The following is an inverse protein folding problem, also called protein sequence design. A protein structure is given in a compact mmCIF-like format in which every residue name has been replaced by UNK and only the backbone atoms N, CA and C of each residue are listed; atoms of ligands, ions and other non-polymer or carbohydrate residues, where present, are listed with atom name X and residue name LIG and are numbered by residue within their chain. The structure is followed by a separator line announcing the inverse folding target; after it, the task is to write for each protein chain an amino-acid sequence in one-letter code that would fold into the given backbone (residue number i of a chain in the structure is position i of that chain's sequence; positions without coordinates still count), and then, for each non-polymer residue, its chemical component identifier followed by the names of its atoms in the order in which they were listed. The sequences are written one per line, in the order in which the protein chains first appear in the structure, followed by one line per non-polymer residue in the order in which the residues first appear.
data_IF_187937416386
#
_entry.id   IF_187937416386
#
_cell.length_a   1.000
_cell.length_b   1.000
_cell.length_c   1.000
_cell.angle_alpha   90.00
_cell.angle_beta   90.00
_cell.angle_gamma   90.00
#
_symmetry.space_group_name_H-M   'P 1'
#
loop_
_entity.id
_entity.type
_entity.pdbx_description
1 polymer ?
#
# COMPACT_ATOMS: atom_id res chain seq x y z
N UNK A 1 0.94 -16.40 18.66
CA UNK A 1 0.49 -14.81 19.13
C UNK A 1 -0.83 -14.32 18.86
N UNK A 2 -2.00 -14.21 19.04
CA UNK A 2 -3.22 -13.54 18.65
C UNK A 2 -3.21 -12.72 19.25
N UNK A 3 -2.97 -11.45 18.64
CA UNK A 3 -3.04 -10.03 19.47
C UNK A 3 -4.99 -9.61 18.79
N UNK A 4 -5.82 -9.34 19.55
CA UNK A 4 -7.20 -9.53 19.30
C UNK A 4 -6.91 -7.56 20.15
N UNK A 5 -7.06 -6.53 19.11
CA UNK A 5 -7.27 -5.13 19.45
C UNK A 5 -8.93 -4.92 20.11
N UNK A 6 -8.57 -4.73 21.29
CA UNK A 6 -10.01 -4.39 21.99
C UNK A 6 -9.90 -2.83 22.31
N UNK A 7 -10.55 -2.03 21.75
CA UNK A 7 -11.00 -0.48 21.38
C UNK A 7 -11.49 -0.18 22.76
N UNK A 8 -10.68 0.24 24.06
CA UNK A 8 -11.06 1.21 25.08
C UNK A 8 -11.53 2.16 25.03
N UNK A 9 -12.70 2.85 24.92
CA UNK A 9 -13.17 3.98 24.73
C UNK A 9 -12.71 4.20 26.65
N UNK A 10 -12.46 5.22 26.89
CA UNK A 10 -11.85 5.40 28.20
C UNK A 10 -13.26 6.60 29.08
N UNK A 11 -14.22 6.20 29.79
CA UNK A 11 -15.46 6.61 30.24
C UNK A 11 -14.51 6.95 32.28
N UNK A 12 -14.44 8.40 31.83
CA UNK A 12 -14.25 9.22 32.96
C UNK A 12 -14.92 9.01 34.23
N UNK A 13 -14.68 8.24 35.40
CA UNK A 13 -15.42 8.11 36.21
C UNK A 13 -15.04 8.82 37.56
N UNK A 14 -15.71 10.15 37.96
CA UNK A 14 -15.27 11.00 39.09
C UNK A 14 -15.96 10.53 40.04
N UNK A 15 -15.68 10.21 41.69
CA UNK A 15 -16.95 10.10 42.78
C UNK A 15 -16.64 11.09 43.68
N UNK A 16 -18.14 11.72 43.70
CA UNK A 16 -18.20 12.48 44.89
C UNK A 16 -19.09 12.15 45.45
N UNK A 17 -18.95 12.51 47.01
CA UNK A 17 -19.94 12.03 47.87
C UNK A 17 -21.09 13.48 48.35
N UNK A 18 -22.14 12.77 48.56
CA UNK A 18 -22.86 13.51 49.50
C UNK A 18 -23.64 14.94 49.38
N UNK A 19 -24.93 14.42 49.56
CA UNK A 19 -25.91 15.22 50.03
C UNK A 19 -25.89 17.10 49.54
N UNK A 20 -26.98 17.73 48.57
CA UNK A 20 -28.09 18.48 48.92
C UNK A 20 -29.16 18.44 48.39
N UNK A 21 -30.64 18.64 48.45
CA UNK A 21 -32.05 17.77 47.75
C UNK A 21 -32.95 19.02 47.88
N UNK A 22 -33.64 19.26 46.93
CA UNK A 22 -34.97 20.15 46.81
C UNK A 22 -34.39 21.24 45.52
N UNK A 23 -35.04 21.84 44.57
CA UNK A 23 -36.23 22.14 44.97
C UNK A 23 -37.60 22.14 43.47
N UNK A 24 -38.39 21.20 43.29
CA UNK A 24 -39.24 21.04 41.93
C UNK A 24 -40.26 21.81 42.64
N UNK A 25 -40.65 23.13 41.36
CA UNK A 25 -41.86 23.98 40.79
C UNK A 25 -41.83 24.32 40.09
N UNK A 26 -43.31 23.58 39.55
CA UNK A 26 -43.79 23.58 37.93
C UNK A 26 -44.77 24.87 38.15
N UNK A 27 -44.63 25.49 37.88
CA UNK A 27 -45.99 26.71 37.22
C UNK A 27 -46.04 27.24 35.82
N UNK A 28 -47.16 26.98 35.41
CA UNK A 28 -47.11 27.21 33.61
C UNK A 28 -47.41 28.56 33.17
N UNK A 29 -46.96 29.05 32.19
CA UNK A 29 -47.60 30.18 31.78
C UNK A 29 -47.21 29.88 30.06
N UNK A 30 -48.14 30.22 29.39
CA UNK A 30 -48.01 29.21 27.76
C UNK A 30 -47.06 31.10 27.05
N UNK A 31 -46.77 30.52 26.31
CA UNK A 31 -47.00 31.12 24.69
C UNK A 31 -45.37 30.65 23.64
N UNK A 32 -45.83 30.01 22.58
CA UNK A 32 -45.63 29.93 21.51
C UNK A 32 -43.40 30.42 21.41
N UNK A 33 -42.97 29.46 20.58
CA UNK A 33 -41.83 29.60 19.77
C UNK A 33 -41.49 28.21 19.19
N UNK A 34 -41.34 28.56 17.98
CA UNK A 34 -41.18 27.22 17.03
C UNK A 34 -39.67 25.82 17.31
N UNK A 35 -40.69 24.89 17.07
CA UNK A 35 -39.59 23.55 17.08
C UNK A 35 -39.08 23.74 15.80
N UNK A 36 -37.89 23.80 15.75
CA UNK A 36 -37.10 23.45 14.31
C UNK A 36 -36.48 21.83 14.68
N UNK A 37 -37.00 21.20 13.69
CA UNK A 37 -36.92 19.74 13.60
C UNK A 37 -34.99 19.78 12.51
N UNK A 38 -34.33 18.69 13.81
CA UNK A 38 -33.31 19.14 13.53
C UNK A 38 -33.01 17.66 12.90
N UNK A 39 -32.44 17.72 11.74
CA UNK A 39 -32.57 16.65 10.64
C UNK A 39 -31.10 16.35 10.51
N UNK A 40 -30.86 15.16 11.47
CA UNK A 40 -29.50 14.78 11.21
C UNK A 40 -28.75 14.56 9.60
N UNK A 41 -28.20 15.22 9.09
CA UNK A 41 -27.74 15.51 7.77
C UNK A 41 -26.98 14.25 7.82
N UNK A 42 -27.00 13.74 7.12
CA UNK A 42 -26.31 12.72 6.27
C UNK A 42 -25.11 12.58 5.51
N UNK A 43 -23.84 12.62 6.72
CA UNK A 43 -22.44 13.21 5.89
C UNK A 43 -22.61 12.36 4.54
N UNK A 44 -22.63 13.42 3.62
CA UNK A 44 -22.32 12.95 2.31
C UNK A 44 -20.78 12.65 2.34
N UNK A 45 -20.79 11.12 2.19
CA UNK A 45 -19.29 10.29 2.07
C UNK A 45 -18.69 10.87 0.40
N UNK A 46 -17.63 11.58 0.77
CA UNK A 46 -17.06 11.44 -1.05
C UNK A 46 -16.66 10.53 -1.48
N UNK A 47 -17.58 10.36 -2.42
CA UNK A 47 -16.74 8.90 -3.22
C UNK A 47 -16.36 10.16 -4.67
N UNK A 48 -14.95 9.66 -4.77
CA UNK A 48 -14.22 10.67 -5.79
C UNK A 48 -14.94 10.11 -7.07
N UNK A 49 -15.05 11.24 -7.45
CA UNK A 49 -15.93 11.74 -8.32
C UNK A 49 -14.85 11.29 -9.52
N UNK A 50 -14.97 9.92 -10.53
CA UNK A 50 -13.73 9.75 -11.31
C UNK A 50 -13.49 10.86 -12.57
N UNK A 51 -12.88 11.19 -12.45
CA UNK A 51 -12.21 12.39 -13.41
C UNK A 51 -12.53 11.97 -14.87
N UNK A 52 -13.59 12.04 -15.13
CA UNK A 52 -14.50 11.76 -16.14
C UNK A 52 -15.26 13.02 -17.04
N UNK A 53 -14.53 14.44 -17.28
CA UNK A 53 -14.83 15.40 -17.94
C UNK A 53 -15.93 15.07 -18.84
N UNK A 54 -17.07 14.67 -19.01
CA UNK A 54 -17.66 14.19 -20.82
C UNK A 54 -17.17 15.41 -21.60
N UNK A 55 -15.87 14.94 -21.94
CA UNK A 55 -15.90 15.50 -23.39
C UNK A 55 -15.45 14.65 -24.51
N UNK A 56 -16.43 14.76 -25.81
CA UNK A 56 -16.57 13.84 -26.72
C UNK A 56 -15.35 13.40 -27.56
N UNK A 57 -14.75 12.16 -27.40
CA UNK A 57 -13.68 11.64 -27.87
C UNK A 57 -12.77 11.00 -27.27
N UNK A 58 -11.91 11.35 -26.13
CA UNK A 58 -10.50 10.64 -26.06
C UNK A 58 -10.27 10.39 -24.49
N UNK A 59 -10.37 9.47 -24.43
CA UNK A 59 -9.73 8.05 -23.13
C UNK A 59 -9.13 7.81 -23.54
N UNK A 60 -8.93 7.07 -24.25
CA UNK A 60 -8.32 5.93 -25.07
C UNK A 60 -7.10 6.36 -25.53
N UNK A 61 -5.86 6.19 -25.24
CA UNK A 61 -5.02 6.26 -26.30
C UNK A 61 -4.15 5.01 -27.04
N UNK A 62 -4.23 5.23 -28.34
CA UNK A 62 -3.84 4.06 -29.34
C UNK A 62 -2.00 3.83 -28.91
N UNK A 63 -1.42 4.66 -28.88
CA UNK A 63 0.47 4.47 -28.76
C UNK A 63 0.91 3.82 -27.46
N UNK A 64 -0.04 4.37 -26.35
CA UNK A 64 0.26 4.11 -24.90
C UNK A 64 -0.18 2.55 -24.71
N UNK A 65 -1.63 2.16 -25.23
CA UNK A 65 -2.10 0.35 -25.33
C UNK A 65 -0.51 -0.30 -25.77
N UNK A 66 -0.36 0.48 -27.68
CA UNK A 66 0.90 -0.52 -27.99
C UNK A 66 2.32 -0.77 -27.14
N UNK A 67 2.60 0.22 -26.52
CA UNK A 67 3.50 0.75 -25.22
C UNK A 67 3.80 -0.42 -24.12
N UNK A 68 2.36 0.09 -23.49
CA UNK A 68 2.41 -1.25 -22.48
C UNK A 68 2.24 -2.57 -23.06
N UNK A 69 1.37 -2.86 -23.90
CA UNK A 69 1.89 -4.31 -24.82
C UNK A 69 3.32 -4.63 -25.11
N UNK A 70 4.11 -3.59 -25.73
CA UNK A 70 5.28 -4.12 -25.99
C UNK A 70 6.32 -4.15 -24.34
N UNK A 71 6.01 -3.15 -23.38
CA UNK A 71 6.44 -3.78 -22.11
C UNK A 71 5.96 -4.79 -21.30
N UNK A 72 5.08 -5.41 -21.27
CA UNK A 72 4.60 -6.81 -20.95
C UNK A 72 4.98 -7.78 -21.43
N UNK A 73 5.23 -7.96 -22.91
CA UNK A 73 6.11 -8.70 -23.60
C UNK A 73 7.20 -8.47 -22.82
N UNK A 74 8.49 -7.71 -22.91
CA UNK A 74 9.55 -7.22 -22.77
C UNK A 74 9.77 -8.24 -21.16
N UNK A 75 8.77 -7.78 -20.11
CA UNK A 75 9.11 -7.94 -18.86
C UNK A 75 8.77 -9.78 -19.19
N UNK A 76 7.80 -10.63 -20.01
CA UNK A 76 7.49 -11.67 -20.07
C UNK A 76 9.20 -12.42 -20.85
N UNK A 77 9.55 -11.64 -21.82
CA UNK A 77 11.29 -12.59 -22.28
C UNK A 77 11.82 -12.05 -21.71
N UNK A 78 12.76 -11.08 -20.70
CA UNK A 78 13.36 -11.13 -20.03
C UNK A 78 13.08 -12.65 -19.00
N UNK A 79 14.58 -13.18 -18.87
CA UNK A 79 14.31 -14.73 -17.87
C UNK A 79 16.15 -14.76 -17.08
N UNK A 80 16.18 -15.32 -16.22
CA UNK A 80 17.37 -15.58 -15.56
C UNK A 80 18.30 -15.97 -16.79
N UNK A 81 18.00 -16.84 -17.28
CA UNK A 81 19.29 -17.14 -18.46
C UNK A 81 19.47 -16.44 -19.67
N UNK A 82 18.79 -15.02 -19.64
CA UNK A 82 18.92 -14.36 -21.00
C UNK A 82 19.17 -13.01 -20.61
N UNK A 83 19.26 -12.70 -19.52
CA UNK A 83 19.30 -11.02 -18.77
C UNK A 83 20.99 -10.79 -18.88
N UNK A 84 22.00 -11.57 -18.89
CA UNK A 84 23.35 -11.58 -18.93
C UNK A 84 23.39 -10.88 -20.57
N UNK A 85 22.60 -11.04 -21.32
CA UNK A 85 22.47 -10.79 -22.75
C UNK A 85 22.29 -9.27 -22.79
N UNK A 86 21.50 -8.50 -21.86
CA UNK A 86 20.97 -6.97 -21.80
C UNK A 86 21.58 -6.17 -21.83
N UNK A 87 21.33 -4.83 -22.12
CA UNK A 87 22.01 -4.21 -21.34
C UNK A 87 21.69 -3.35 -20.33
N UNK A 88 22.31 -2.46 -19.00
CA UNK A 88 21.50 -2.53 -17.64
C UNK A 88 20.13 -1.24 -18.12
N UNK A 89 19.92 -0.58 -18.92
CA UNK A 89 19.03 -0.05 -18.83
C UNK A 89 17.73 -0.49 -19.69
N UNK A 90 18.01 -1.90 -20.21
CA UNK A 90 16.59 -2.88 -20.48
C UNK A 90 16.32 -3.57 -19.45
N UNK A 91 17.47 -3.70 -18.48
CA UNK A 91 16.81 -4.09 -16.96
C UNK A 91 16.19 -3.74 -15.74
N UNK A 92 16.17 -2.53 -16.30
CA UNK A 92 15.25 -1.23 -15.40
C UNK A 92 14.02 -0.74 -15.98
N UNK A 93 12.94 -0.44 -15.50
CA UNK A 93 11.94 -0.30 -16.05
C UNK A 93 11.38 1.30 -15.71
N UNK A 94 10.73 1.92 -16.00
CA UNK A 94 10.43 3.42 -15.87
C UNK A 94 9.57 3.51 -14.71
N UNK A 95 10.22 4.26 -13.82
CA UNK A 95 9.29 4.56 -12.38
C UNK A 95 7.30 4.14 -12.55
N UNK A 96 7.21 4.49 -13.21
CA UNK A 96 5.77 5.00 -13.57
C UNK A 96 5.34 3.46 -13.91
N UNK A 97 5.98 2.34 -14.11
CA UNK A 97 5.48 0.58 -13.96
C UNK A 97 5.05 0.87 -12.77
N UNK A 98 5.60 1.30 -11.32
CA UNK A 98 5.75 0.80 -10.24
C UNK A 98 4.06 1.39 -9.53
N UNK A 99 3.55 2.04 -10.29
CA UNK A 99 2.52 2.73 -10.07
C UNK A 99 1.63 2.31 -8.90
N UNK A 100 1.27 2.83 -7.74
CA UNK A 100 0.45 1.93 -6.93
C UNK A 100 1.27 1.45 -5.77
N UNK A 101 2.11 1.17 -5.86
CA UNK A 101 3.37 -0.28 -4.90
C UNK A 101 3.22 0.19 -3.58
N UNK A 102 3.28 1.14 -3.43
CA UNK A 102 3.14 2.21 -2.07
C UNK A 102 1.73 1.81 -1.39
N UNK A 103 0.66 1.68 -2.03
CA UNK A 103 -0.62 1.13 -1.50
C UNK A 103 -0.58 0.05 -1.10
N UNK A 104 -0.17 -0.81 -2.17
CA UNK A 104 -0.64 -2.22 -2.52
C UNK A 104 0.41 -3.02 -1.94
N UNK A 105 1.51 -2.53 -1.49
CA UNK A 105 2.48 -3.18 -0.53
C UNK A 105 3.09 -2.44 0.42
N UNK A 106 1.97 -1.97 1.46
CA UNK A 106 2.26 -1.06 2.41
C UNK A 106 2.36 -1.90 3.35
N UNK A 107 2.24 -2.83 3.74
CA UNK A 107 2.61 -4.40 4.92
C UNK A 107 3.78 -4.26 4.53
N UNK A 108 4.16 -4.88 3.07
CA UNK A 108 5.07 -5.78 2.86
C UNK A 108 6.37 -4.51 3.30
N UNK A 109 6.39 -3.17 3.05
CA UNK A 109 7.26 -1.97 3.58
C UNK A 109 7.58 -1.87 4.83
N UNK A 110 6.19 -2.01 5.69
CA UNK A 110 5.98 -1.83 7.22
C UNK A 110 6.78 -2.78 7.92
N UNK A 111 6.60 -4.49 7.13
CA UNK A 111 7.73 -5.17 8.02
C UNK A 111 8.92 -5.06 7.66
N UNK A 112 9.86 -4.28 6.74
CA UNK A 112 11.11 -3.47 6.66
C UNK A 112 11.16 -2.48 7.52
N UNK A 113 10.08 -1.29 7.64
CA UNK A 113 10.37 -0.85 8.74
C UNK A 113 10.40 -0.73 9.62
N UNK A 114 9.22 -1.87 10.79
CA UNK A 114 9.56 -2.63 11.88
C UNK A 114 11.26 -2.91 12.20
N UNK A 115 11.47 -3.73 11.17
CA UNK A 115 13.17 -4.13 11.71
C UNK A 115 13.98 -3.00 11.61
N UNK A 116 13.79 -1.62 10.83
CA UNK A 116 14.78 -0.50 10.94
C UNK A 116 13.94 0.20 12.41
N UNK A 117 13.09 0.20 12.68
CA UNK A 117 12.44 1.03 14.33
C UNK A 117 13.14 0.42 14.96
N UNK A 118 13.26 -1.29 15.03
CA UNK A 118 13.89 -2.04 15.95
C UNK A 118 15.49 -2.27 16.08
N UNK A 119 16.02 -1.97 14.92
CA UNK A 119 17.64 -1.08 15.22
C UNK A 119 17.95 0.16 15.30
N UNK A 120 16.86 1.08 15.00
CA UNK A 120 17.06 2.25 15.47
C UNK A 120 16.88 2.53 17.36
N UNK A 121 16.58 2.17 17.67
CA UNK A 121 16.11 1.77 19.06
C UNK A 121 17.20 0.98 19.61
N UNK A 122 17.64 -0.20 19.31
CA UNK A 122 18.62 -1.02 19.73
C UNK A 122 19.64 -0.01 19.94
N UNK A 123 20.45 0.40 18.68
CA UNK A 123 21.32 1.74 17.89
C UNK A 123 21.30 2.91 19.18
N UNK A 124 20.21 3.56 19.69
CA UNK A 124 20.27 4.38 19.58
C UNK A 124 20.18 4.76 21.72
N UNK A 125 19.63 3.71 22.10
CA UNK A 125 19.82 2.96 23.45
C UNK A 125 20.17 1.97 24.13
N UNK A 126 21.14 1.12 23.97
CA UNK A 126 21.87 0.12 23.87
C UNK A 126 22.60 0.37 24.80
N UNK A 127 22.97 0.58 26.48
CA UNK A 127 24.02 0.61 27.33
C UNK A 127 24.70 -0.56 27.80
N UNK A 128 25.61 -0.68 27.19
CA UNK A 128 26.72 -1.69 27.66
C UNK A 128 26.43 -2.33 29.05
N UNK A 129 26.01 -3.13 29.66
CA UNK A 129 26.15 -4.20 30.76
C UNK A 129 25.20 -3.47 31.50
N UNK A 130 24.12 -2.69 31.20
CA UNK A 130 22.81 -2.60 32.59
C UNK A 130 22.08 -3.44 32.98
N UNK A 131 21.56 -3.74 33.48
CA UNK A 131 20.48 -4.53 34.32
C UNK A 131 19.01 -4.06 34.04
N UNK A 132 18.58 -4.61 33.89
CA UNK A 132 17.31 -5.30 33.30
C UNK A 132 16.43 -6.18 34.48
N UNK A 133 15.71 -5.58 35.53
CA UNK A 133 15.70 -6.19 36.50
C UNK A 133 17.00 -7.13 37.46
N UNK A 134 16.77 -8.54 37.29
CA UNK A 134 17.99 -9.21 37.52
C UNK A 134 19.02 -9.93 36.11
N UNK A 135 18.91 -9.70 34.82
CA UNK A 135 19.22 -10.05 33.66
C UNK A 135 20.37 -8.77 33.33
N UNK A 136 21.41 -9.30 33.40
CA UNK A 136 22.44 -8.35 32.46
C UNK A 136 22.43 -8.23 30.83
N UNK A 137 22.43 -7.29 30.29
CA UNK A 137 22.31 -7.07 29.15
C UNK A 137 22.98 -5.90 28.42
N UNK A 138 22.82 -5.20 27.25
CA UNK A 138 23.81 -4.44 26.80
C UNK A 138 24.74 -5.08 25.69
N UNK A 139 24.75 -6.33 25.60
CA UNK A 139 25.63 -6.90 24.94
C UNK A 139 25.56 -6.75 23.57
N UNK A 140 26.47 -6.34 22.45
CA UNK A 140 26.30 -6.12 20.91
C UNK A 140 25.39 -7.61 21.04
N UNK A 141 24.79 -6.76 19.49
CA UNK A 141 23.62 -7.45 18.81
C UNK A 141 24.64 -9.02 17.67
N UNK A 142 23.93 -9.80 17.98
CA UNK A 142 24.75 -11.38 17.21
C UNK A 142 24.57 -10.97 15.97
N UNK A 143 25.18 -11.49 15.18
CA UNK A 143 25.46 -11.34 13.38
C UNK A 143 24.16 -12.60 13.56
N UNK A 144 24.27 -13.63 14.12
CA UNK A 144 23.08 -14.80 13.99
C UNK A 144 21.69 -14.02 14.16
N UNK A 145 21.50 -13.50 15.34
CA UNK A 145 20.23 -12.62 15.38
C UNK A 145 19.70 -12.19 14.35
N UNK A 146 20.67 -11.52 13.52
CA UNK A 146 20.06 -10.64 12.58
C UNK A 146 19.81 -10.93 11.12
N UNK A 147 20.37 -12.47 11.27
CA UNK A 147 20.17 -13.10 10.27
C UNK A 147 18.93 -13.75 10.58
N UNK A 148 18.24 -14.18 11.87
CA UNK A 148 16.70 -14.46 12.31
C UNK A 148 15.99 -13.59 12.01
N UNK A 149 16.33 -12.64 12.03
CA UNK A 149 15.45 -11.20 11.69
C UNK A 149 15.11 -11.08 10.05
N UNK A 150 16.11 -11.54 8.96
CA UNK A 150 15.84 -11.47 8.03
C UNK A 150 15.11 -12.31 7.30
N UNK A 151 15.32 -13.55 8.20
CA UNK A 151 14.38 -14.66 7.60
C UNK A 151 13.38 -14.56 8.05
N UNK A 152 12.65 -14.24 9.74
CA UNK A 152 11.51 -14.01 9.87
C UNK A 152 10.55 -12.74 8.72
N UNK A 153 11.32 -12.21 8.19
CA UNK A 153 10.73 -10.97 7.85
C UNK A 153 10.32 -11.44 6.46
N UNK A 154 11.09 -12.44 5.32
CA UNK A 154 10.43 -13.32 4.62
C UNK A 154 9.65 -14.50 4.63
N UNK A 155 9.55 -15.01 5.70
CA UNK A 155 8.70 -16.06 5.96
C UNK A 155 7.34 -15.74 6.61
N UNK A 156 7.49 -14.18 6.86
CA UNK A 156 6.16 -13.61 7.41
C UNK A 156 5.23 -13.49 6.26
N UNK A 157 5.51 -13.10 5.20
CA UNK A 157 4.44 -12.78 4.12
C UNK A 157 4.59 -13.39 3.05
N UNK A 158 3.73 -14.31 1.82
CA UNK A 158 4.05 -14.85 0.86
C UNK A 158 4.57 -13.80 -0.05
N UNK A 159 4.16 -12.60 -0.52
CA UNK A 159 4.82 -11.63 -1.55
C UNK A 159 6.14 -11.18 -1.37
N UNK A 160 6.73 -11.37 -0.32
CA UNK A 160 7.87 -10.85 -0.05
C UNK A 160 8.79 -12.26 -0.71
N UNK A 161 9.86 -11.91 -1.42
CA UNK A 161 10.81 -12.85 -2.08
C UNK A 161 12.38 -12.58 -1.27
N UNK A 162 12.41 -11.31 -0.97
CA UNK A 162 13.33 -10.93 -0.58
C UNK A 162 13.47 -10.22 0.96
N UNK A 163 14.57 -10.25 2.43
CA UNK A 163 14.67 -9.02 3.17
C UNK A 163 15.89 -8.64 2.98
N UNK A 164 16.78 -7.95 3.86
CA UNK A 164 18.19 -7.62 4.17
C UNK A 164 18.04 -6.48 5.12
N UNK A 165 19.74 -6.60 5.83
CA UNK A 165 19.71 -5.76 6.20
C UNK A 165 21.14 -4.92 5.69
N UNK A 166 21.56 -4.12 5.60
CA UNK A 166 22.80 -3.54 4.50
C UNK A 166 23.22 -2.47 6.06
N UNK A 167 24.40 -2.62 6.01
CA UNK A 167 25.01 -1.68 7.31
C UNK A 167 26.06 -0.83 6.75
N UNK A 168 26.27 0.42 6.91
CA UNK A 168 27.29 1.20 6.05
C UNK A 168 28.85 1.00 6.71
N UNK A 169 29.79 1.40 5.90
CA UNK A 169 31.05 1.18 6.62
C UNK A 169 31.46 1.28 7.81
N UNK A 170 32.13 0.22 8.56
CA UNK A 170 32.49 -0.05 9.81
C UNK A 170 30.94 0.63 11.12
N UNK A 171 29.79 0.54 10.48
CA UNK A 171 28.70 0.31 11.60
C UNK A 171 28.35 -0.64 12.03
N UNK A 172 28.61 -1.80 11.89
CA UNK A 172 28.52 -2.95 12.43
C UNK A 172 29.93 -4.10 13.70
N UNK A 173 29.91 -3.73 15.10
CA UNK A 173 30.63 -4.99 15.86
C UNK A 173 29.72 -5.20 16.34
N UNK A 174 30.51 -6.68 16.00
CA UNK A 174 29.61 -8.04 16.42
C UNK A 174 30.26 -8.16 18.18
N UNK A 175 29.27 -9.35 18.81
CA UNK A 175 29.25 -9.91 20.30
C UNK A 175 30.63 -9.83 20.49
N UNK A 176 31.61 -10.58 19.64
CA UNK A 176 32.83 -10.65 20.23
C UNK A 176 33.99 -9.73 20.04
N UNK A 177 32.99 -8.02 19.88
CA UNK A 177 33.37 -7.01 19.88
C UNK A 177 34.77 -6.68 18.48
N UNK A 178 34.21 -8.10 17.73
CA UNK A 178 35.03 -7.35 15.93
C UNK A 178 34.37 -6.36 15.57
N UNK A 179 34.67 -5.61 14.67
CA UNK A 179 33.98 -4.07 13.93
C UNK A 179 34.14 -4.83 12.39
N UNK A 180 32.99 -5.18 11.89
CA UNK A 180 33.38 -5.86 10.19
C UNK A 180 33.25 -4.11 9.54
N UNK A 181 34.32 -4.14 8.28
CA UNK A 181 34.00 -3.38 7.25
C UNK A 181 32.95 -3.12 6.63
N UNK A 182 32.18 -4.01 6.17
CA UNK A 182 30.62 -4.36 5.97
C UNK A 182 30.02 -5.57 6.24
N UNK A 183 28.43 -5.26 6.80
CA UNK A 183 28.02 -6.50 7.12
C UNK A 183 26.75 -6.37 6.54
N UNK A 184 26.07 -7.59 5.80
CA UNK A 184 24.82 -7.50 4.82
C UNK A 184 23.91 -8.72 5.13
N UNK A 185 23.30 -9.17 6.57
CA UNK A 185 22.65 -10.53 6.49
C UNK A 185 21.23 -9.82 5.19
N UNK A 186 21.14 -10.95 4.66
CA UNK A 186 20.26 -11.07 3.41
C UNK A 186 19.79 -12.18 3.39
N UNK A 187 18.23 -12.42 3.38
CA UNK A 187 17.32 -13.45 3.19
C UNK A 187 16.63 -13.47 2.09
N UNK A 188 16.56 -15.14 1.17
CA UNK A 188 15.75 -14.73 0.12
C UNK A 188 14.97 -16.57 -0.38
N UNK A 189 14.08 -15.94 -1.23
CA UNK A 189 13.54 -17.31 -1.47
C UNK A 189 13.91 -17.80 -2.65
N UNK A 190 14.56 -19.16 -2.97
CA UNK A 190 15.30 -19.66 -4.02
C UNK A 190 14.06 -19.46 -4.96
N UNK A 191 14.24 -19.48 -6.29
CA UNK A 191 13.29 -20.08 -7.62
C UNK A 191 12.44 -21.01 -7.27
N UNK A 192 12.92 -22.18 -6.86
CA UNK A 192 12.26 -23.74 -6.77
C UNK A 192 11.78 -23.97 -5.58
N UNK A 193 11.39 -23.56 -4.54
CA UNK A 193 10.94 -23.27 -3.48
C UNK A 193 10.60 -22.58 -2.47
N UNK A 194 9.37 -21.96 -2.55
CA UNK A 194 8.38 -21.22 -2.10
C UNK A 194 8.51 -21.36 -0.76
N UNK A 195 8.76 -22.40 0.14
CA UNK A 195 8.55 -22.84 0.93
C UNK A 195 10.08 -22.68 2.25
N UNK A 196 10.79 -22.96 1.12
CA UNK A 196 12.29 -22.60 1.76
C UNK A 196 13.08 -20.93 1.31
N UNK A 197 13.81 -20.45 2.60
CA UNK A 197 14.35 -19.96 2.44
C UNK A 197 16.20 -19.76 2.82
N UNK A 198 16.68 -19.07 1.93
CA UNK A 198 18.08 -19.45 2.07
C UNK A 198 18.55 -17.77 2.53
N UNK A 199 19.94 -17.66 3.80
CA UNK A 199 19.91 -16.26 4.28
C UNK A 199 21.78 -16.72 3.90
N UNK A 200 22.12 -15.33 3.56
CA UNK A 200 23.81 -15.41 3.63
C UNK A 200 24.27 -13.65 3.48
N UNK A 201 25.12 -13.46 3.76
CA UNK A 201 26.05 -12.42 3.94
C UNK A 201 26.49 -11.28 2.77
N UNK A 202 26.03 -10.16 2.18
CA UNK A 202 25.98 -9.90 0.54
C UNK A 202 27.21 -8.99 1.10
N UNK A 203 27.29 -9.06 2.12
CA UNK A 203 29.11 -8.08 1.78
C UNK A 203 30.37 -9.23 1.92
N UNK A 204 30.13 -9.98 1.59
CA UNK A 204 31.36 -11.26 0.89
C UNK A 204 31.33 -10.76 -0.60
N UNK A 205 32.44 -10.89 -0.85
CA UNK A 205 33.58 -10.24 -2.24
C UNK A 205 32.54 -10.21 -3.29
N UNK A 206 31.47 -11.18 -3.95
CA UNK A 206 30.82 -11.27 -5.21
C UNK A 206 29.33 -10.11 -5.13
N UNK A 207 29.17 -9.70 -3.81
CA UNK A 207 27.78 -8.82 -3.93
C UNK A 207 28.54 -7.11 -2.91
N UNK A 208 29.29 -6.71 -2.73
CA UNK A 208 30.09 -5.93 -1.48
C UNK A 208 30.19 -4.48 -2.25
N UNK A 209 29.55 -4.41 -3.19
CA UNK A 209 28.50 -3.45 -3.97
C UNK A 209 27.49 -2.86 -3.83
N UNK A 210 26.60 -3.41 -2.72
CA UNK A 210 25.02 -2.86 -1.95
C UNK A 210 25.19 -1.11 -1.92
N UNK A 211 26.40 -0.71 -1.30
CA UNK A 211 26.78 0.55 -1.02
C UNK A 211 26.51 1.19 -2.31
N UNK A 212 26.61 0.80 -3.59
CA UNK A 212 26.70 1.53 -4.84
C UNK A 212 25.64 1.59 -5.37
N UNK A 213 23.98 0.93 -4.40
CA UNK A 213 23.02 0.71 -5.14
C UNK A 213 22.14 2.10 -5.08
N UNK A 214 21.27 2.31 -5.77
CA UNK A 214 20.70 3.45 -6.16
C UNK A 214 20.01 3.90 -4.91
N UNK A 215 19.03 2.97 -4.36
CA UNK A 215 18.40 2.92 -2.98
C UNK A 215 19.59 3.03 -1.82
N UNK A 216 20.50 2.81 -1.31
CA UNK A 216 21.19 2.80 -0.36
C UNK A 216 22.08 4.26 -0.63
N UNK A 217 22.47 4.80 -2.03
CA UNK A 217 23.10 6.17 -1.97
C UNK A 217 21.91 7.21 -1.57
N UNK A 218 20.90 6.95 -1.94
CA UNK A 218 19.52 8.33 -2.01
C UNK A 218 19.35 8.31 -0.75
N UNK A 219 19.42 7.29 0.39
CA UNK A 219 18.90 7.09 1.83
C UNK A 219 19.80 7.78 2.57
N UNK A 220 21.34 7.44 2.08
CA UNK A 220 22.11 7.74 2.97
C UNK A 220 22.87 9.53 2.51
N UNK A 221 22.44 9.97 1.22
CA UNK A 221 22.57 11.32 1.10
C UNK A 221 21.38 12.15 1.65
N UNK A 222 19.98 11.32 1.62
CA UNK A 222 19.04 12.60 1.73
C UNK A 222 19.39 12.47 3.17
N UNK A 223 19.83 11.93 4.28
CA UNK A 223 19.92 11.99 5.94
C UNK A 223 21.35 12.51 6.03
N UNK A 224 22.52 12.76 5.11
CA UNK A 224 23.63 13.12 5.72
C UNK A 224 22.85 14.78 5.81
N UNK A 225 22.65 15.58 5.66
CA UNK A 225 22.35 17.36 5.86
C UNK A 225 21.37 17.37 7.09
N UNK A 226 20.32 16.45 6.57
CA UNK A 226 19.07 17.20 7.92
C UNK A 226 18.40 15.91 8.24
N UNK A 227 17.78 15.67 9.58
CA UNK A 227 17.73 14.66 10.44
C UNK A 227 16.34 15.25 11.17
N UNK A 228 15.97 16.24 10.62
CA UNK A 228 14.33 16.60 11.52
C UNK A 228 13.38 16.30 11.59
N UNK A 229 12.53 15.31 10.23
CA UNK A 229 11.89 15.32 9.88
C UNK A 229 11.47 13.46 10.40
N UNK A 230 12.83 13.29 11.49
CA UNK A 230 12.50 11.68 12.03
C UNK A 230 11.49 12.00 13.18
N UNK A 231 10.66 11.01 13.05
CA UNK A 231 9.56 11.14 14.58
C UNK A 231 10.73 10.65 15.59
N UNK A 232 10.16 11.27 16.76
CA UNK A 232 10.81 10.91 18.16
C UNK A 232 9.57 10.25 18.66
N UNK A 233 9.93 8.81 18.99
CA UNK A 233 9.73 7.53 19.85
C UNK A 233 9.67 7.51 21.15
N UNK A 234 8.88 7.88 22.14
CA UNK A 234 9.06 7.56 23.58
C UNK A 234 8.43 6.53 24.23
N UNK A 235 9.50 5.17 24.78
CA UNK A 235 9.14 4.86 25.38
C UNK A 235 8.98 4.40 26.53
N UNK A 236 7.86 3.84 27.18
CA UNK A 236 7.71 3.73 29.00
C UNK A 236 7.37 2.37 29.55
N UNK A 237 8.79 1.24 28.77
CA UNK A 237 8.99 0.03 29.63
C UNK A 237 8.45 0.04 30.84
N UNK A 238 7.67 -1.25 31.81
CA UNK A 238 7.72 -1.89 32.84
C UNK A 238 8.77 -3.24 32.42
N UNK A 239 9.61 -3.46 33.59
CA UNK A 239 10.64 -4.47 33.01
C UNK A 239 9.94 -5.59 34.68
N UNK A 240 10.43 -6.97 34.47
CA UNK A 240 10.09 -7.84 35.62
C UNK A 240 11.67 -7.65 36.71
N UNK A 241 11.21 -7.51 37.88
CA UNK A 241 12.31 -7.57 39.23
C UNK A 241 13.00 -9.18 38.78
N UNK A 242 12.36 -10.19 38.80
CA UNK A 242 13.11 -11.13 38.85
C UNK A 242 12.44 -12.19 37.48
N UNK A 243 12.88 -13.56 37.19
CA UNK A 243 12.85 -14.39 36.27
C UNK A 243 11.47 -15.03 36.70
N UNK A 244 11.10 -14.70 37.80
CA UNK A 244 9.69 -15.28 37.95
C UNK A 244 8.49 -14.11 37.87
N UNK A 245 8.96 -12.94 37.41
CA UNK A 245 7.76 -11.91 37.62
C UNK A 245 6.98 -11.26 38.46
N UNK A 246 7.55 -11.62 39.80
CA UNK A 246 6.77 -11.36 41.05
C UNK A 246 6.12 -9.86 41.19
N UNK A 247 7.46 -9.40 40.68
CA UNK A 247 7.16 -7.84 40.69
C UNK A 247 7.19 -6.80 39.38
N UNK A 248 6.32 -6.18 38.84
CA UNK A 248 6.77 -5.24 37.62
C UNK A 248 7.49 -3.60 38.23
N UNK A 249 8.38 -3.48 37.84
CA UNK A 249 9.45 -2.25 37.82
C UNK A 249 9.36 -1.37 36.83
N UNK A 250 9.71 -0.41 36.91
CA UNK A 250 9.88 0.74 35.80
C UNK A 250 11.69 0.83 35.61
N UNK A 251 11.54 0.70 34.40
CA UNK A 251 12.56 0.95 33.94
C UNK A 251 13.92 1.77 34.54
N UNK A 252 15.42 1.96 35.20
CA UNK A 252 15.56 2.86 35.78
C UNK A 252 16.43 4.07 34.69
N UNK A 253 16.55 3.71 33.50
CA UNK A 253 16.99 5.04 32.19
C UNK A 253 15.71 5.38 31.73
N UNK A 254 14.59 5.83 32.72
CA UNK A 254 13.67 6.27 32.09
C UNK A 254 13.64 7.57 31.54
N UNK A 255 12.96 8.19 30.64
CA UNK A 255 12.30 7.77 29.33
C UNK A 255 13.16 7.29 28.30
N UNK A 256 12.74 6.32 27.84
CA UNK A 256 13.61 5.88 26.40
C UNK A 256 13.21 6.82 25.15
N UNK A 257 14.06 7.35 24.26
CA UNK A 257 13.52 7.90 23.31
C UNK A 257 14.38 7.44 21.87
N UNK A 258 13.69 7.68 21.22
CA UNK A 258 14.61 7.14 19.81
C UNK A 258 14.10 7.46 18.49
N UNK A 259 14.82 8.01 17.41
CA UNK A 259 14.66 8.54 16.37
C UNK A 259 13.95 7.84 15.15
N UNK A 260 13.20 7.60 14.18
CA UNK A 260 13.03 6.76 13.33
C UNK A 260 12.51 7.70 12.37
N UNK A 261 12.32 6.82 10.76
CA UNK A 261 11.73 7.47 9.65
C UNK A 261 10.39 6.93 9.73
N UNK A 262 9.20 7.73 9.09
CA UNK A 262 7.89 7.39 8.89
C UNK A 262 8.01 6.72 7.52
N UNK A 263 7.00 5.96 7.66
CA UNK A 263 6.60 4.76 6.09
C UNK A 263 6.84 5.66 4.70
N UNK A 264 6.55 7.11 4.66
CA UNK A 264 6.83 8.02 3.60
C UNK A 264 8.18 8.36 3.12
N UNK A 265 9.00 8.15 3.79
CA UNK A 265 9.91 8.78 3.96
C UNK A 265 11.22 7.19 3.56
N UNK A 266 10.36 6.37 3.36
CA UNK A 266 11.15 5.14 2.38
C UNK A 266 11.29 5.80 1.29
N UNK A 267 12.09 4.45 0.49
CA UNK A 267 12.08 4.41 -0.72
C UNK A 267 11.77 3.11 -1.42
N UNK A 268 10.93 3.07 -2.32
CA UNK A 268 10.81 2.46 -3.26
C UNK A 268 11.60 2.82 -4.53
N UNK A 269 12.13 1.52 -5.23
CA UNK A 269 12.63 1.52 -6.39
C UNK A 269 12.31 1.90 -7.47
N UNK A 270 12.49 1.50 -8.63
CA UNK A 270 12.22 1.73 -10.03
C UNK A 270 12.19 -0.05 -9.81
N UNK A 271 11.22 -0.50 -10.83
CA UNK A 271 11.33 -1.79 -11.12
C UNK A 271 12.64 -2.36 -12.28
N UNK A 272 13.53 -3.46 -11.32
CA UNK A 272 14.30 -4.05 -12.18
C UNK A 272 14.72 -5.29 -12.18
N UNK A 273 15.82 -5.61 -12.95
CA UNK A 273 15.41 -7.09 -12.82
C UNK A 273 17.28 -7.65 -12.27
N UNK A 274 17.07 -8.31 -11.24
CA UNK A 274 17.79 -8.80 -10.66
C UNK A 274 19.07 -10.11 -10.73
N UNK A 275 20.27 -9.53 -12.04
CA UNK A 275 20.45 -10.91 -13.08
C UNK A 275 21.80 -11.49 -12.62
N UNK A 276 22.18 -10.85 -11.43
CA UNK A 276 23.53 -11.24 -10.54
C UNK A 276 23.19 -11.95 -9.16
N UNK A 277 22.17 -11.27 -8.57
CA UNK A 277 21.75 -11.85 -7.23
C UNK A 277 20.66 -12.88 -7.17
N UNK A 278 20.44 -13.00 -6.17
CA UNK A 278 19.67 -14.38 -5.88
C UNK A 278 18.47 -14.58 -6.11
N UNK A 279 18.00 -13.64 -6.12
CA UNK A 279 16.36 -13.54 -6.69
C UNK A 279 15.72 -13.13 -8.39
N UNK A 280 16.23 -13.97 -8.85
CA UNK A 280 16.66 -13.68 -10.58
C UNK A 280 15.53 -13.86 -11.21
N UNK A 281 14.31 -12.26 -10.96
CA UNK A 281 13.11 -12.12 -11.30
C UNK A 281 13.01 -10.39 -11.05
N UNK A 282 12.36 -10.17 -11.86
CA UNK A 282 11.88 -8.83 -12.15
C UNK A 282 11.35 -8.05 -10.55
N UNK A 283 11.68 -7.93 -9.92
CA UNK A 283 11.61 -6.93 -8.17
C UNK A 283 11.02 -5.60 -8.30
N UNK A 284 10.64 -5.43 -7.28
CA UNK A 284 10.59 -3.78 -6.55
C UNK A 284 10.97 -3.48 -5.22
N UNK A 285 11.71 -3.00 -4.26
CA UNK A 285 12.31 -3.23 -3.24
C UNK A 285 12.10 -1.58 -2.92
N UNK A 286 11.55 -2.32 -1.75
CA UNK A 286 11.55 -0.72 -0.33
C UNK A 286 12.41 -1.16 0.40
N UNK A 287 13.06 -0.08 0.89
CA UNK A 287 14.27 0.32 1.68
C UNK A 287 13.75 1.76 2.72
N UNK A 288 14.42 1.53 4.01
CA UNK A 288 14.39 2.44 4.71
C UNK A 288 15.89 2.34 5.90
N UNK A 289 15.99 3.94 6.05
CA UNK A 289 16.94 3.75 6.86
C UNK A 289 17.06 3.39 8.18
N UNK A 290 18.13 3.36 8.95
CA UNK A 290 18.11 2.84 10.39
C UNK A 290 19.33 3.51 11.34
N UNK A 291 18.86 3.93 12.15
CA UNK A 291 19.77 5.36 13.09
C UNK A 291 20.35 4.73 14.11
N UNK A 292 21.77 5.41 14.40
CA UNK A 292 22.14 4.85 16.04
C UNK A 292 22.98 6.39 15.97
N UNK A 293 23.55 6.37 17.52
CA UNK A 293 24.21 6.97 18.32
C UNK A 293 25.79 6.01 18.45
N UNK A 294 26.93 7.16 17.45
CA UNK A 294 27.69 6.62 17.94
C UNK A 294 29.04 7.89 18.20
N UNK A 295 29.68 7.22 19.54
CA UNK A 295 31.02 8.35 20.03
C UNK A 295 30.15 9.52 21.22
N UNK A 296 31.58 9.86 21.36
CA UNK A 296 30.86 10.67 22.63
C UNK A 296 29.98 12.03 22.84
N UNK A 297 30.08 12.02 21.41
CA UNK A 297 28.89 13.76 21.21
C UNK A 297 27.78 12.90 20.81
N UNK A 298 27.72 12.29 21.17
CA UNK A 298 26.00 11.33 21.27
C UNK A 298 25.27 11.56 19.72
N UNK A 299 25.93 11.76 18.72
CA UNK A 299 25.25 12.27 17.67
C UNK A 299 24.68 11.03 16.93
N UNK A 300 23.17 11.26 16.60
CA UNK A 300 22.74 10.24 15.83
C UNK A 300 22.93 10.30 14.15
N UNK A 301 23.83 8.89 14.30
CA UNK A 301 24.28 8.54 12.45
C UNK A 301 23.44 7.70 11.87
N UNK A 302 23.85 7.86 10.36
CA UNK A 302 23.12 6.70 9.69
C UNK A 302 24.06 5.63 9.43
N UNK A 303 23.37 4.20 9.66
CA UNK A 303 23.88 2.82 10.49
C UNK A 303 23.59 2.27 9.24
N UNK A 304 22.51 2.40 8.54
CA UNK A 304 22.74 1.07 7.12
C UNK A 304 21.21 1.76 6.81
N UNK A 305 20.33 0.84 6.00
CA UNK A 305 19.05 0.50 5.52
C UNK A 305 18.99 -1.06 5.42
N UNK A 306 17.78 -1.20 5.61
CA UNK A 306 16.67 -2.41 5.90
C UNK A 306 16.09 -2.56 4.37
N UNK A 307 15.57 -3.11 3.90
CA UNK A 307 15.18 -3.36 2.56
C UNK A 307 14.26 -4.78 2.81
N UNK A 308 13.05 -5.06 1.90
CA UNK A 308 12.26 -5.87 0.95
C UNK A 308 11.96 -5.66 0.08
N UNK A 309 11.85 -6.45 -1.07
CA UNK A 309 11.80 -6.51 -2.29
C UNK A 309 10.32 -7.84 -2.02
N UNK A 310 9.58 -7.25 -3.31
CA UNK A 310 8.22 -8.43 -4.17
C UNK A 310 8.60 -8.05 -5.05
N UNK A 311 8.02 -9.33 -5.93
CA UNK A 311 8.30 -9.42 -7.46
C UNK A 311 7.63 -8.37 -8.39
N UNK A 312 7.93 -8.08 -9.00
CA UNK A 312 6.64 -7.08 -9.80
C UNK A 312 5.83 -7.63 -10.64
N UNK A 313 5.47 -8.96 -10.86
CA UNK A 313 4.79 -9.84 -10.84
C UNK A 313 3.43 -9.67 -9.94
N UNK A 314 3.93 -9.55 -9.04
CA UNK A 314 2.65 -9.44 -8.34
C UNK A 314 1.77 -8.48 -7.94
N UNK A 315 2.26 -7.23 -8.93
CA UNK A 315 1.58 -6.01 -8.79
C UNK A 315 0.43 -5.77 -9.88
N UNK A 316 -0.97 -5.45 -9.07
CA UNK A 316 -1.67 -4.91 -10.05
C UNK A 316 -1.96 -3.56 -10.84
N UNK A 317 -2.19 -3.55 -12.04
CA UNK A 317 -1.80 -2.32 -13.38
C UNK A 317 -3.18 -1.79 -12.86
N UNK A 318 -2.98 -0.77 -13.08
CA UNK A 318 -4.28 0.11 -13.04
C UNK A 318 -4.83 0.93 -14.58
N UNK A 319 -5.04 -0.09 -15.72
CA UNK A 319 -5.45 0.79 -17.26
C UNK A 319 -6.30 1.99 -17.36
N UNK A 320 -7.21 2.13 -16.35
CA UNK A 320 -8.27 2.97 -16.33
C UNK A 320 -7.98 4.72 -16.28
N UNK A 321 -8.70 5.34 -17.34
CA UNK A 321 -8.07 6.26 -17.27
C UNK A 321 -7.81 7.50 -15.86
N UNK A 322 -6.62 8.35 -16.22
CA UNK A 322 -6.11 9.06 -14.73
C UNK A 322 -6.19 10.43 -15.63
N UNK A 323 -5.90 11.77 -14.44
CA UNK A 323 -5.19 12.89 -14.65
C UNK A 323 -3.87 12.77 -15.70
N UNK A 324 -3.84 13.84 -16.28
CA UNK A 324 -2.27 14.03 -16.68
C UNK A 324 -1.21 13.74 -15.71
N UNK A 325 -1.05 14.13 -14.94
CA UNK A 325 -0.32 14.61 -13.81
C UNK A 325 -0.16 13.21 -12.77
N UNK A 326 -0.95 12.26 -12.92
CA UNK A 326 -0.76 11.00 -12.50
C UNK A 326 0.46 10.12 -12.98
N UNK A 327 1.43 9.97 -12.46
CA UNK A 327 2.81 9.17 -12.82
C UNK A 327 2.10 7.90 -13.10
N UNK A 328 1.71 7.40 -13.91
CA UNK A 328 1.33 5.66 -14.12
C UNK A 328 1.20 5.58 -15.35
N UNK A 329 2.12 4.54 -15.61
CA UNK A 329 2.58 4.13 -16.86
C UNK A 329 1.13 3.34 -17.66
N UNK A 330 0.21 2.70 -17.18
CA UNK A 330 -0.62 2.01 -17.66
C UNK A 330 -2.17 2.84 -18.02
N UNK A 331 -2.24 4.18 -17.53
CA UNK A 331 -3.31 4.91 -17.72
C UNK A 331 -3.73 5.21 -19.23
N UNK A 332 -5.07 5.60 -19.51
CA UNK A 332 -5.87 5.71 -20.60
C UNK A 332 -5.79 4.72 -21.58
N UNK A 333 -5.18 3.34 -21.00
CA UNK A 333 -4.97 2.26 -22.00
C UNK A 333 -6.20 0.52 -22.27
N UNK A 334 -6.76 1.12 -21.12
CA UNK A 334 -8.54 0.42 -21.29
C UNK A 334 -9.16 0.55 -22.64
N UNK A 335 -9.80 -0.69 -22.73
CA UNK A 335 -10.49 -0.90 -24.46
C UNK A 335 -12.54 -0.51 -23.86
N UNK A 336 -12.82 0.56 -22.85
CA UNK A 336 -13.91 0.51 -22.75
C UNK A 336 -14.27 1.58 -23.62
N UNK A 337 -15.99 1.40 -23.94
CA UNK A 337 -16.18 2.52 -24.49
C UNK A 337 -16.95 3.44 -24.12
N UNK A 338 -15.75 4.60 -23.45
CA UNK A 338 -16.06 5.57 -22.83
C UNK A 338 -16.94 6.43 -22.82
N UNK A 339 -17.98 6.21 -24.01
CA UNK A 339 -19.49 7.01 -24.53
C UNK A 339 -20.44 6.48 -23.31
N UNK A 340 -20.39 5.33 -23.11
CA UNK A 340 -21.42 4.54 -22.70
C UNK A 340 -21.08 3.23 -21.14
N UNK A 341 -19.58 3.50 -21.14
CA UNK A 341 -19.15 2.88 -19.88
C UNK A 341 -18.22 4.16 -19.12
N UNK A 342 -17.74 3.33 -18.00
CA UNK A 342 -16.67 4.24 -17.23
C UNK A 342 -15.71 2.58 -16.88
N UNK A 343 -14.53 3.15 -16.60
CA UNK A 343 -13.54 1.83 -16.29
C UNK A 343 -13.57 1.80 -14.77
N UNK A 344 -13.64 0.71 -13.86
CA UNK A 344 -13.12 0.57 -12.55
C UNK A 344 -11.83 -0.73 -12.60
N UNK A 345 -10.76 -0.39 -11.94
CA UNK A 345 -9.83 -1.56 -12.03
C UNK A 345 -9.93 -2.57 -10.92
N UNK A 346 -10.07 -4.03 -11.46
CA UNK A 346 -10.30 -4.83 -10.36
C UNK A 346 -8.98 -5.52 -10.14
N UNK A 347 -8.74 -5.38 -8.70
CA UNK A 347 -7.75 -5.89 -7.84
C UNK A 347 -7.34 -6.87 -7.46
N UNK A 348 -6.36 -7.57 -7.09
CA UNK A 348 -6.06 -9.02 -7.58
C UNK A 348 -5.93 -9.83 -8.54
N UNK A 349 -5.22 -9.37 -9.95
CA UNK A 349 -5.12 -9.72 -11.09
C UNK A 349 -4.16 -9.72 -11.04
N UNK A 350 -2.65 -9.07 -11.01
CA UNK A 350 -1.34 -9.09 -10.72
C UNK A 350 -0.80 -8.34 -12.21
N UNK A 351 0.14 -8.58 -12.61
CA UNK A 351 0.64 -7.59 -13.45
C UNK A 351 0.07 -8.52 -15.16
N UNK A 352 -1.01 -7.58 -15.15
CA UNK A 352 -1.65 -8.33 -16.46
C UNK A 352 -2.47 -7.21 -17.45
N UNK A 353 -2.65 -7.17 -18.40
CA UNK A 353 -3.33 -6.40 -19.13
C UNK A 353 -4.69 -7.30 -19.33
N UNK A 354 -5.66 -6.06 -18.94
CA UNK A 354 -7.25 -6.56 -18.77
C UNK A 354 -7.77 -6.19 -17.23
N UNK A 355 -7.21 -5.84 -16.75
CA UNK A 355 -7.26 -5.83 -15.23
C UNK A 355 -8.31 -4.88 -15.14
N UNK A 356 -9.23 -4.86 -15.48
CA UNK A 356 -10.23 -3.90 -15.21
C UNK A 356 -11.90 -4.02 -15.57
N UNK A 357 -12.77 -3.28 -15.86
CA UNK A 357 -14.25 -3.86 -15.63
C UNK A 357 -14.68 -2.49 -16.70
N UNK A 358 -15.46 -2.73 -17.23
CA UNK A 358 -16.57 -1.73 -17.94
C UNK A 358 -17.76 -1.78 -17.47
N UNK A 359 -18.27 -1.04 -16.10
CA UNK A 359 -19.45 -0.63 -16.07
C UNK A 359 -20.44 -0.08 -17.05
N UNK A 360 -21.41 -0.14 -16.98
CA UNK A 360 -22.37 0.85 -17.53
C UNK A 360 -22.72 2.33 -17.37
N UNK A 361 -22.51 3.57 -17.64
CA UNK A 361 -22.79 4.55 -17.14
C UNK A 361 -24.50 4.85 -16.69
N UNK A 362 -24.46 5.77 -15.62
CA UNK A 362 -26.63 6.00 -16.07
C UNK A 362 -26.94 6.46 -17.47
N UNK A 363 -28.41 5.89 -17.50
CA UNK A 363 -28.81 6.06 -18.39
C UNK A 363 -28.50 5.23 -19.73
N UNK A 364 -27.38 4.30 -19.11
CA UNK A 364 -27.00 2.75 -20.35
C UNK A 364 -27.31 1.98 -19.54
N UNK A 365 -27.60 0.76 -20.34
CA UNK A 365 -27.80 -1.00 -19.92
C UNK A 365 -27.07 -1.76 -20.43
N UNK A 366 -26.78 -2.83 -19.69
CA UNK A 366 -25.69 -4.07 -19.76
C UNK A 366 -26.89 -4.74 -20.70
N UNK A 367 -26.21 -5.09 -23.06
CA UNK A 367 -26.76 -5.64 -23.30
C UNK A 367 -26.95 -7.08 -23.18
N UNK A 368 -26.24 -7.70 -22.49
CA UNK A 368 -26.20 -8.98 -22.90
C UNK A 368 -26.87 -9.98 -21.53
N UNK A 369 -27.51 -10.85 -21.31
CA UNK A 369 -28.49 -11.78 -20.48
C UNK A 369 -27.29 -12.46 -19.72
N UNK A 370 -26.37 -11.96 -19.29
CA UNK A 370 -25.24 -12.78 -18.74
C UNK A 370 -25.34 -12.62 -16.54
N UNK A 371 -24.99 -13.48 -16.09
CA UNK A 371 -25.08 -13.21 -14.67
C UNK A 371 -24.18 -12.02 -14.13
N UNK A 372 -23.29 -11.00 -15.23
CA UNK A 372 -22.44 -10.12 -14.91
C UNK A 372 -23.25 -8.97 -15.50
N UNK A 373 -22.98 -8.11 -14.91
CA UNK A 373 -23.71 -6.79 -15.15
C UNK A 373 -22.47 -5.51 -16.03
N UNK A 374 -21.61 -6.19 -16.45
CA UNK A 374 -20.28 -5.30 -16.87
C UNK A 374 -19.25 -6.29 -17.78
N UNK A 375 -18.77 -5.66 -18.53
CA UNK A 375 -17.49 -6.20 -19.58
C UNK A 375 -16.32 -6.13 -18.87
N UNK A 376 -15.74 -7.34 -18.74
CA UNK A 376 -14.29 -7.95 -18.05
C UNK A 376 -13.41 -7.25 -19.25
N UNK A 377 -12.31 -6.85 -18.49
CA UNK A 377 -11.31 -5.84 -19.65
C UNK A 377 -10.39 -7.14 -20.48
N UNK A 378 -10.23 -8.24 -19.79
CA UNK A 378 -9.39 -9.27 -20.37
C UNK A 378 -10.33 -9.50 -21.79
N UNK A 379 -11.78 -9.60 -22.18
CA UNK A 379 -12.65 -10.02 -22.73
C UNK A 379 -12.02 -8.68 -23.74
N UNK A 380 -12.71 -7.68 -23.18
CA UNK A 380 -12.61 -6.18 -24.14
C UNK A 380 -10.72 -6.26 -25.27
N UNK A 381 -9.61 -6.28 -24.14
CA UNK A 381 -8.70 -6.18 -25.11
C UNK A 381 -8.28 -7.83 -26.07
N UNK A 382 -8.84 -8.83 -25.68
CA UNK A 382 -9.17 -9.68 -26.62
C UNK A 382 -9.77 -9.77 -27.70
N UNK A 383 -10.57 -8.99 -27.80
CA UNK A 383 -11.92 -8.83 -29.06
C UNK A 383 -11.10 -7.86 -29.61
N UNK A 384 -10.52 -6.60 -29.18
CA UNK A 384 -9.76 -5.50 -29.61
C UNK A 384 -8.39 -6.12 -30.38
N UNK A 385 -7.42 -7.15 -29.99
CA UNK A 385 -6.44 -7.60 -30.63
C UNK A 385 -6.96 -8.62 -31.81
N UNK A 386 -8.20 -9.35 -31.78
CA UNK A 386 -8.80 -10.14 -32.91
C UNK A 386 -9.40 -8.49 -33.72
N UNK A 387 -9.64 -7.91 -33.86
CA UNK A 387 -9.95 -6.65 -34.32
C UNK A 387 -8.91 -6.55 -34.85
N UNK A 388 -7.66 -6.16 -34.44
CA UNK A 388 -6.57 -5.68 -35.10
C UNK A 388 -5.96 -6.43 -36.13
N UNK A 389 -5.89 -7.93 -35.76
CA UNK A 389 -5.74 -8.76 -36.82
C UNK A 389 -6.61 -9.10 -37.76
N UNK A 390 -7.82 -8.33 -38.00
CA UNK A 390 -8.52 -8.84 -39.03
C UNK A 390 -9.44 -10.38 -38.87
N UNK A 391 -9.71 -10.50 -38.09
CA UNK A 391 -9.88 -11.68 -37.18
C UNK A 391 -11.50 -11.65 -36.90
N UNK A 392 -12.75 -12.43 -36.98
CA UNK A 392 -13.08 -12.53 -36.81
C UNK A 392 -13.65 -12.48 -34.88
N UNK A 393 -14.35 -11.27 -34.55
CA UNK A 393 -14.61 -10.93 -33.08
C UNK A 393 -16.33 -9.90 -33.06
N UNK A 394 -15.98 -9.75 -32.01
CA UNK A 394 -17.36 -9.11 -31.15
C UNK A 394 -16.89 -7.90 -30.78
N UNK A 395 -16.29 -7.43 -31.03
CA UNK A 395 -15.60 -5.82 -30.16
C UNK A 395 -16.28 -4.92 -30.24
N UNK A 396 -17.19 -4.32 -31.07
CA UNK A 396 -18.48 -3.36 -31.57
C UNK A 396 -19.73 -3.92 -31.08
N UNK A 397 -19.61 -5.11 -30.27
CA UNK A 397 -20.88 -5.27 -29.51
C UNK A 397 -20.71 -4.69 -27.83
N UNK A 398 -19.28 -5.24 -27.60
CA UNK A 398 -18.84 -4.99 -26.00
C UNK A 398 -19.17 -3.21 -25.60
N UNK A 399 -20.15 -2.78 -25.70
CA UNK A 399 -20.82 -1.81 -25.44
C UNK A 399 -22.21 -1.55 -24.79
N UNK A 400 -22.35 -0.18 -23.91
CA UNK A 400 -23.96 -0.46 -23.38
C UNK A 400 -24.52 0.04 -24.38
N UNK A 401 -26.28 -0.34 -24.11
CA UNK A 401 -27.53 0.30 -24.66
C UNK A 401 -27.75 1.12 -24.15
N UNK A 402 -28.30 2.30 -25.12
CA UNK A 402 -29.06 3.22 -24.37
C UNK A 402 -30.32 2.83 -23.41
N UNK A 403 -30.83 3.03 -22.83
CA UNK A 403 -31.31 2.81 -22.03
C UNK A 403 -32.62 3.67 -21.92
N UNK A 404 -33.89 2.60 -22.33
CA UNK A 404 -35.04 3.47 -22.87
C UNK A 404 -35.64 3.57 -21.81
N UNK A 405 -35.82 4.74 -20.78
CA UNK A 405 -36.65 5.37 -19.74
C UNK A 405 -37.84 4.84 -20.70
N UNK A 406 -38.70 4.32 -20.08
CA UNK A 406 -40.04 4.03 -20.33
C UNK A 406 -40.50 5.34 -19.85
N UNK A 407 -40.39 6.57 -20.53
CA UNK A 407 -41.16 7.69 -20.26
C UNK A 407 -42.93 7.34 -21.29
N UNK A 408 -43.31 6.50 -20.20
CA UNK A 408 -44.43 6.51 -20.23
C UNK A 408 -45.20 7.87 -20.54
N UNK A 409 -45.30 8.20 -22.37
CA UNK A 409 -45.77 9.38 -22.73
C UNK A 409 -47.50 9.21 -22.15
N UNK A 410 -47.82 9.31 -21.08
CA UNK A 410 -49.24 9.34 -21.08
C UNK A 410 -49.76 10.56 -21.67
N UNK A 411 -50.81 10.19 -22.63
CA UNK A 411 -51.14 10.60 -23.76
C UNK A 411 -52.31 11.65 -23.07
N UNK A 412 -52.25 12.78 -23.09
CA UNK A 412 -53.19 13.61 -22.41
C UNK A 412 -54.43 13.51 -22.53
N UNK A 413 -54.49 13.56 -23.80
CA UNK A 413 -56.07 12.58 -24.06
C UNK A 413 -56.45 11.44 -23.34
N UNK A 414 -55.72 10.44 -22.68
CA UNK A 414 -55.97 9.45 -22.06
C UNK A 414 -56.00 10.27 -20.73
N UNK A 415 -55.57 11.07 -20.11
CA UNK A 415 -55.31 11.24 -18.86
C UNK A 415 -56.81 12.73 -18.77
N UNK A 416 -57.46 13.18 -19.53
CA UNK A 416 -58.23 14.13 -19.43
C UNK A 416 -59.86 13.11 -19.59
N UNK A 417 -59.26 12.06 -20.28
CA UNK A 417 -60.30 11.08 -20.59
C UNK A 417 -61.51 10.69 -19.61
N UNK A 418 -59.82 10.01 -18.44
CA UNK A 418 -59.99 9.61 -17.03
C UNK A 418 -60.56 10.46 -16.54
N UNK A 419 -60.23 11.74 -16.04
CA UNK A 419 -60.43 12.69 -15.26
C UNK A 419 -62.10 13.24 -15.39
N UNK A 420 -62.53 13.13 -16.93
CA UNK A 420 -63.87 13.73 -17.29
C UNK A 420 -64.75 12.28 -17.13
N UNK A 421 -64.73 11.57 -17.36
CA UNK A 421 -65.71 10.19 -17.13
C UNK A 421 -66.61 10.54 -15.61
N UNK A 422 -65.76 10.67 -14.49
CA UNK A 422 -67.04 10.94 -13.38
C UNK A 422 -67.73 12.04 -13.59
N UNK A 423 -67.65 13.04 -14.58
CA UNK A 423 -68.07 14.04 -14.39
C UNK A 423 -69.39 13.98 -16.02
N UNK A 424 -68.82 12.89 -16.58
CA UNK A 424 -70.21 12.42 -17.40
C UNK A 424 -71.15 11.59 -16.43
N UNK A 425 -71.10 10.79 -15.63
CA UNK A 425 -71.83 9.63 -14.51
C UNK A 425 -72.88 10.56 -13.94
N UNK A 426 -72.12 11.87 -13.28
CA UNK A 426 -72.71 12.57 -12.47
C UNK A 426 -74.27 13.35 -13.07
N UNK A 427 -73.91 13.34 -14.45
CA UNK A 427 -74.92 14.36 -15.16
C UNK A 427 -76.39 13.26 -15.52
N UNK A 428 -76.24 12.09 -15.69
CA UNK A 428 -77.07 11.29 -15.87
C UNK A 428 -77.93 10.39 -14.99
N UNK A 429 -77.97 11.05 -13.69
CA UNK A 429 -79.07 10.82 -12.87
C UNK A 429 -80.13 11.67 -13.08
#
# INVERSE_FOLDING_TARGET
FNLTYTNNDYDDGYYDNNDSLIIINKVNNANNEYQLDDKKKRERRNVDTPFYTVGVGTVFDADRYFEVQRLIAHVRKVTSQNCHLMTPDQLILPGEVSYGVEKQFEMVGRTALRLSHFLSAYYQNNVVGELYGSLKTGFPINRFQLFGEVFANVLSNFDIVSSGIFFDYQMFTDHDGTTWDLFAPYAYKPQLATQAVEAIDMSINTYRDYTEKSWFRTLKSRWASSRQSLERITAKPFIRSDVNGSQLQRYFTFPIYYRVPHYEEGYWTQPYFDCDGMVKDWVITYATPFFGVIGEEKALRFMGVVTTSVKLTSLDINQCPQSFYTPNFFKNTARCDFRSTYCKLIPRHYFLSGSYKCECRQGFEYPLNDRTWYFHGEMMEREYQLMLAGKPNRYELLRCRQGIANELTYSILLVFALINLPMIVIYSV
#
